data_IF_720507691903
#
_entry.id   IF_720507691903
#
_cell.length_a   1.000
_cell.length_b   1.000
_cell.length_c   1.000
_cell.angle_alpha   90.00
_cell.angle_beta   90.00
_cell.angle_gamma   90.00
#
_symmetry.space_group_name_H-M   'P 1'
#
loop_
_entity.id
_entity.type
_entity.pdbx_description
1 polymer ?
#
# COMPACT_ATOMS: atom_id res chain seq x y z
N UNK A 1 58.40 3.72 12.38
CA UNK A 1 58.64 5.24 13.34
C UNK A 1 57.03 5.81 12.55
N UNK A 2 55.90 5.83 13.35
CA UNK A 2 54.95 6.18 13.94
C UNK A 2 54.18 7.75 13.32
N UNK A 3 53.05 7.19 13.27
CA UNK A 3 52.13 8.52 13.51
C UNK A 3 51.39 9.57 12.59
N UNK A 4 50.01 9.23 12.47
CA UNK A 4 49.04 10.29 12.00
C UNK A 4 49.28 11.67 12.84
N UNK A 5 48.15 12.36 12.27
CA UNK A 5 47.06 12.62 11.74
C UNK A 5 46.55 13.59 10.47
N UNK A 6 45.51 13.81 10.12
CA UNK A 6 44.47 14.66 9.66
C UNK A 6 44.47 16.06 9.83
N UNK A 7 44.49 16.93 9.37
CA UNK A 7 44.68 18.25 9.40
C UNK A 7 43.29 18.86 8.59
N UNK A 8 42.32 19.46 9.27
CA UNK A 8 40.97 20.27 9.06
C UNK A 8 41.09 21.75 7.99
N UNK A 9 40.34 21.93 6.87
CA UNK A 9 40.15 22.91 6.14
C UNK A 9 38.45 23.58 6.45
N UNK A 10 38.44 24.55 7.32
CA UNK A 10 37.40 25.46 8.20
C UNK A 10 37.13 26.22 6.62
N UNK A 11 35.81 26.10 6.37
CA UNK A 11 34.87 27.05 5.82
C UNK A 11 33.90 27.80 6.54
N UNK A 12 34.48 29.28 7.10
CA UNK A 12 33.50 30.18 7.94
C UNK A 12 32.73 31.14 6.66
N UNK A 13 31.38 30.79 6.96
CA UNK A 13 30.55 32.10 6.94
C UNK A 13 29.24 32.76 8.14
N UNK A 14 29.78 33.60 8.26
CA UNK A 14 29.50 34.44 9.68
C UNK A 14 28.00 34.52 9.89
N UNK A 15 27.69 34.75 11.30
CA UNK A 15 26.69 35.33 11.84
C UNK A 15 26.48 36.62 12.08
N UNK A 16 25.46 37.45 11.98
CA UNK A 16 24.79 38.49 12.05
C UNK A 16 23.15 38.18 12.76
N UNK A 17 23.43 38.57 14.22
CA UNK A 17 22.20 38.25 14.77
C UNK A 17 21.72 39.77 15.06
N UNK A 18 20.30 39.53 14.54
CA UNK A 18 19.42 40.57 15.70
C UNK A 18 17.35 40.16 15.14
N UNK A 19 16.78 40.25 16.32
CA UNK A 19 15.31 40.57 16.63
C UNK A 19 14.74 39.66 16.82
N UNK A 20 14.02 39.95 18.13
CA UNK A 20 13.15 38.79 19.13
C UNK A 20 12.01 39.69 18.44
N UNK A 21 10.45 39.91 18.47
CA UNK A 21 9.08 39.59 18.33
C UNK A 21 8.40 38.84 19.21
N UNK A 22 7.98 39.44 20.42
CA UNK A 22 6.83 38.57 21.72
C UNK A 22 5.42 39.62 21.45
N UNK A 23 4.46 39.04 20.77
CA UNK A 23 3.05 39.53 21.10
C UNK A 23 2.40 38.80 21.54
N UNK A 24 1.82 38.78 22.69
CA UNK A 24 0.47 38.47 23.57
C UNK A 24 -0.38 39.11 23.13
N UNK A 25 -1.74 38.72 22.97
CA UNK A 25 -3.35 39.25 23.43
C UNK A 25 -4.12 38.73 24.14
N UNK A 26 -3.94 39.43 25.26
CA UNK A 26 -5.18 39.60 26.02
C UNK A 26 -6.20 40.25 25.83
N UNK A 27 -7.39 40.13 25.98
CA UNK A 27 -8.72 41.38 26.53
C UNK A 27 -9.55 40.64 26.55
N UNK A 28 -10.95 41.26 27.66
CA UNK A 28 -12.23 40.91 27.77
C UNK A 28 -12.91 42.22 27.90
N UNK A 29 -14.11 41.78 27.56
CA UNK A 29 -15.56 42.32 28.00
C UNK A 29 -15.63 43.80 27.48
N UNK A 30 -16.80 44.04 26.64
CA UNK A 30 -18.05 45.41 27.04
C UNK A 30 -19.36 45.00 26.78
N UNK A 31 -20.29 44.89 27.09
CA UNK A 31 -21.32 45.06 27.27
C UNK A 31 -22.48 46.83 27.11
N UNK A 32 -23.23 46.91 26.27
CA UNK A 32 -24.51 47.81 27.05
C UNK A 32 -25.55 47.16 26.20
N UNK A 33 -26.97 47.63 26.96
CA UNK A 33 -27.91 48.62 27.00
C UNK A 33 -28.85 47.91 25.96
N UNK A 34 -30.44 46.66 26.95
CA UNK A 34 -32.02 47.14 26.78
C UNK A 34 -32.78 48.02 25.94
N UNK A 35 -34.02 47.47 25.86
CA UNK A 35 -34.87 47.65 27.12
C UNK A 35 -36.14 46.41 26.88
N UNK A 36 -36.72 46.13 28.68
CA UNK A 36 -38.07 45.32 28.77
C UNK A 36 -38.88 45.62 27.77
N UNK A 37 -39.83 44.46 27.83
CA UNK A 37 -41.36 43.81 28.38
C UNK A 37 -41.72 43.02 29.44
N UNK A 38 -42.42 43.48 30.37
CA UNK A 38 -42.94 42.13 31.38
C UNK A 38 -44.05 41.26 30.96
N UNK A 39 -44.34 40.45 31.54
CA UNK A 39 -45.52 40.16 31.97
C UNK A 39 -45.52 38.51 32.53
N UNK A 40 -45.76 38.58 33.55
CA UNK A 40 -46.11 36.83 34.42
C UNK A 40 -47.24 35.77 34.56
N UNK A 41 -46.63 34.71 34.70
CA UNK A 41 -48.03 33.78 35.55
C UNK A 41 -46.69 32.50 35.48
N UNK A 42 -47.21 31.80 36.78
CA UNK A 42 -46.85 30.17 37.71
C UNK A 42 -47.64 29.12 37.04
N UNK A 43 -47.95 28.40 37.47
CA UNK A 43 -46.83 27.10 37.61
C UNK A 43 -47.60 25.80 37.06
N UNK A 44 -47.23 24.39 37.03
CA UNK A 44 -47.69 23.49 37.07
C UNK A 44 -46.89 21.96 36.60
N UNK A 45 -46.46 21.15 37.24
CA UNK A 45 -46.19 19.76 36.69
C UNK A 45 -45.01 19.17 36.51
N UNK A 46 -44.47 18.74 37.62
CA UNK A 46 -43.40 17.99 37.85
C UNK A 46 -43.04 17.02 36.93
N UNK A 47 -41.94 16.38 36.50
CA UNK A 47 -41.17 15.42 36.69
C UNK A 47 -40.31 15.44 35.91
N UNK A 48 -38.99 14.79 36.77
CA UNK A 48 -37.94 14.32 36.59
C UNK A 48 -37.78 13.33 35.44
N UNK A 49 -36.58 13.10 34.60
CA UNK A 49 -35.84 12.29 33.98
C UNK A 49 -34.53 12.94 33.50
N UNK A 50 -33.63 11.99 33.60
CA UNK A 50 -32.36 12.37 33.71
C UNK A 50 -32.12 12.10 32.05
N UNK A 51 -31.40 12.78 31.70
CA UNK A 51 -30.55 13.07 30.20
C UNK A 51 -29.37 12.65 30.05
N UNK A 52 -28.96 12.17 30.04
CA UNK A 52 -27.99 11.69 29.71
C UNK A 52 -27.52 11.38 27.97
N UNK A 53 -26.21 12.22 27.34
CA UNK A 53 -26.40 12.15 26.36
C UNK A 53 -26.21 11.79 25.29
N UNK A 54 -27.01 11.38 24.09
CA UNK A 54 -26.68 10.50 22.70
C UNK A 54 -25.74 11.74 22.00
N UNK A 55 -24.29 10.98 22.55
CA UNK A 55 -23.59 11.15 21.53
C UNK A 55 -23.94 10.84 20.24
N UNK A 56 -24.29 11.57 18.65
CA UNK A 56 -24.17 11.59 18.17
C UNK A 56 -22.86 11.00 17.47
N UNK A 57 -23.09 9.68 17.27
CA UNK A 57 -22.15 8.28 16.08
C UNK A 57 -22.42 8.75 15.09
N UNK A 58 -21.73 9.14 14.30
CA UNK A 58 -21.78 9.80 12.88
C UNK A 58 -21.77 8.54 12.22
N UNK A 59 -23.45 8.18 11.49
CA UNK A 59 -23.30 6.52 10.64
C UNK A 59 -22.47 6.99 9.86
N UNK A 60 -21.32 6.65 9.28
CA UNK A 60 -20.25 5.95 8.44
C UNK A 60 -21.63 5.00 7.91
N UNK A 61 -22.05 5.47 6.58
CA UNK A 61 -22.97 4.11 5.82
C UNK A 61 -21.67 2.94 5.33
N UNK A 62 -22.06 2.22 6.14
CA UNK A 62 -20.94 0.72 6.03
C UNK A 62 -20.90 0.49 4.61
N UNK A 63 -20.61 0.85 3.49
CA UNK A 63 -20.45 0.65 1.68
C UNK A 63 -19.99 -0.84 2.21
N UNK A 64 -19.67 -1.43 2.63
CA UNK A 64 -19.60 -2.82 2.27
C UNK A 64 -20.68 -3.90 3.65
N UNK A 65 -20.77 -5.07 4.15
CA UNK A 65 -21.34 -5.97 4.83
C UNK A 65 -20.78 -5.83 5.90
N UNK A 66 -20.65 -6.39 7.31
CA UNK A 66 -20.18 -6.29 8.60
C UNK A 66 -18.75 -7.04 7.81
N UNK A 67 -17.85 -6.75 8.74
CA UNK A 67 -16.38 -7.86 8.85
C UNK A 67 -16.07 -8.44 9.54
N UNK A 68 -15.58 -9.52 9.21
CA UNK A 68 -15.13 -10.43 10.00
C UNK A 68 -13.65 -9.99 10.32
N UNK A 69 -13.74 -10.97 11.81
CA UNK A 69 -12.38 -10.83 12.63
C UNK A 69 -11.08 -11.34 11.59
N UNK A 70 -10.04 -10.49 11.53
CA UNK A 70 -9.02 -10.37 11.14
C UNK A 70 -8.16 -11.47 11.31
N UNK A 71 -7.96 -12.18 12.27
CA UNK A 71 -7.25 -13.98 12.53
C UNK A 71 -8.02 -14.81 12.11
N UNK A 72 -9.66 -14.44 11.98
CA UNK A 72 -10.55 -16.03 11.40
C UNK A 72 -10.32 -15.63 9.71
N UNK A 73 -9.95 -14.86 9.24
CA UNK A 73 -10.13 -14.27 7.86
C UNK A 73 -9.11 -14.99 7.45
N UNK A 74 -7.87 -14.99 8.02
CA UNK A 74 -6.74 -15.60 8.05
C UNK A 74 -6.48 -17.15 7.60
N UNK A 75 -7.45 -17.67 8.51
CA UNK A 75 -7.52 -19.23 8.57
C UNK A 75 -8.56 -19.89 7.68
N UNK A 76 -9.21 -18.87 6.58
CA UNK A 76 -10.41 -19.47 5.99
C UNK A 76 -9.82 -19.97 4.96
N UNK A 77 -9.81 -21.33 4.13
CA UNK A 77 -9.73 -21.25 2.72
C UNK A 77 -10.38 -20.16 2.01
N UNK A 78 -9.74 -20.23 0.70
CA UNK A 78 -10.55 -19.43 -0.41
C UNK A 78 -12.03 -19.47 -0.34
N UNK A 79 -12.45 -20.58 -0.80
CA UNK A 79 -13.87 -21.45 -0.52
C UNK A 79 -14.67 -20.50 0.54
N UNK A 80 -14.06 -20.52 1.87
CA UNK A 80 -15.08 -20.05 2.70
C UNK A 80 -14.90 -18.83 3.01
N UNK A 81 -13.69 -17.75 2.58
CA UNK A 81 -13.72 -16.47 2.83
C UNK A 81 -15.09 -15.91 1.61
N UNK A 82 -14.88 -16.30 0.31
CA UNK A 82 -15.89 -16.00 -0.83
C UNK A 82 -17.71 -16.48 0.00
N UNK A 83 -17.79 -17.41 0.68
CA UNK A 83 -18.86 -17.91 1.45
C UNK A 83 -19.15 -16.45 2.96
N UNK A 84 -18.13 -15.98 3.11
CA UNK A 84 -18.40 -14.95 3.99
C UNK A 84 -18.99 -13.61 3.13
N UNK A 85 -18.99 -13.62 1.88
CA UNK A 85 -19.16 -12.18 0.87
C UNK A 85 -20.76 -12.46 0.63
N UNK A 86 -21.42 -11.14 1.10
CA UNK A 86 -23.06 -11.09 0.72
C UNK A 86 -23.27 -10.64 -0.65
N UNK A 87 -24.06 -11.12 -1.64
CA UNK A 87 -24.62 -10.48 -2.73
C UNK A 87 -24.12 -8.81 -3.02
N UNK A 88 -24.46 -8.33 -2.07
CA UNK A 88 -23.89 -6.57 -2.07
C UNK A 88 -22.79 -6.51 -1.95
N UNK A 89 -21.75 -7.16 -1.11
CA UNK A 89 -20.58 -7.12 -1.61
C UNK A 89 -19.86 -7.57 -3.16
N UNK A 90 -20.22 -8.74 -3.34
CA UNK A 90 -19.84 -9.07 -4.90
C UNK A 90 -20.66 -8.26 -6.06
N UNK A 91 -21.58 -7.36 -5.60
CA UNK A 91 -21.94 -6.60 -6.65
C UNK A 91 -21.34 -5.50 -7.02
N UNK A 92 -20.98 -5.00 -5.60
CA UNK A 92 -20.25 -3.49 -5.43
C UNK A 92 -18.41 -3.49 -5.89
N UNK A 93 -18.23 -5.23 -5.66
CA UNK A 93 -16.47 -4.81 -5.54
C UNK A 93 -16.16 -5.92 -6.83
N UNK A 94 -17.41 -6.04 -8.03
CA UNK A 94 -17.44 -6.73 -9.25
C UNK A 94 -16.81 -6.16 -9.83
N UNK A 95 -15.22 -6.30 -10.17
CA UNK A 95 -13.95 -5.43 -11.06
C UNK A 95 -13.18 -5.62 -11.12
N UNK A 96 -12.45 -5.74 -12.37
CA UNK A 96 -11.23 -6.30 -13.24
C UNK A 96 -10.98 -5.27 -13.95
N UNK A 97 -9.41 -4.85 -14.13
CA UNK A 97 -9.55 -4.62 -15.67
C UNK A 97 -9.69 -5.41 -16.83
N UNK A 98 -10.37 -4.97 -17.55
CA UNK A 98 -10.58 -5.45 -18.80
C UNK A 98 -9.05 -5.78 -19.44
N UNK A 99 -8.02 -6.76 -19.53
CA UNK A 99 -7.63 -6.65 -20.55
C UNK A 99 -7.45 -5.89 -22.08
N UNK A 100 -8.37 -6.21 -22.59
CA UNK A 100 -8.67 -5.93 -24.12
C UNK A 100 -9.31 -4.49 -23.97
N UNK A 101 -9.04 -3.78 -23.18
CA UNK A 101 -9.66 -2.19 -23.46
C UNK A 101 -8.19 -1.86 -24.08
N UNK A 102 -8.74 -1.00 -25.53
CA UNK A 102 -7.82 -0.54 -26.76
C UNK A 102 -6.80 0.71 -25.91
N UNK A 103 -5.97 0.61 -25.06
CA UNK A 103 -5.28 1.68 -24.91
C UNK A 103 -4.77 2.31 -25.56
N UNK A 104 -5.09 3.74 -26.30
CA UNK A 104 -4.77 4.40 -27.65
C UNK A 104 -3.08 4.64 -27.42
N UNK A 105 -2.13 3.85 -27.90
CA UNK A 105 -0.80 4.17 -28.34
C UNK A 105 -0.45 5.22 -29.59
N UNK A 106 0.39 6.23 -28.70
CA UNK A 106 0.76 6.77 -29.26
C UNK A 106 2.33 6.02 -30.05
N UNK A 107 2.46 5.51 -31.02
CA UNK A 107 3.29 5.33 -31.84
C UNK A 107 4.76 4.93 -31.57
N UNK A 108 5.54 4.01 -30.98
CA UNK A 108 6.79 4.06 -30.93
C UNK A 108 6.80 2.20 -31.28
N UNK A 109 7.30 1.48 -32.60
CA UNK A 109 7.70 0.72 -32.94
C UNK A 109 9.13 0.04 -32.01
N UNK A 110 8.36 -1.20 -31.05
CA UNK A 110 9.19 -1.70 -30.66
C UNK A 110 9.35 -3.48 -30.97
N UNK A 111 10.95 -3.43 -31.84
CA UNK A 111 10.93 -4.64 -32.36
C UNK A 111 10.82 -5.60 -31.29
N UNK A 112 10.59 -6.79 -31.21
CA UNK A 112 10.25 -7.91 -30.54
C UNK A 112 11.63 -9.01 -30.91
N UNK A 113 12.45 -8.34 -30.07
CA UNK A 113 13.71 -9.28 -29.61
C UNK A 113 13.33 -10.11 -28.76
N UNK A 114 12.50 -11.13 -28.93
CA UNK A 114 11.99 -12.28 -28.28
C UNK A 114 13.24 -13.31 -28.25
N UNK A 115 14.80 -13.36 -27.65
CA UNK A 115 15.64 -14.31 -26.99
C UNK A 115 15.95 -14.40 -25.91
N UNK A 116 15.30 -15.56 -25.45
CA UNK A 116 16.12 -15.88 -24.32
C UNK A 116 17.25 -15.51 -23.79
N UNK A 117 16.99 -14.42 -22.95
CA UNK A 117 18.51 -14.19 -22.64
C UNK A 117 19.47 -15.02 -21.41
N UNK A 118 20.31 -15.20 -22.52
CA UNK A 118 21.42 -16.60 -22.51
C UNK A 118 22.48 -15.42 -21.80
N UNK A 119 23.39 -16.38 -20.61
CA UNK A 119 24.67 -15.65 -20.52
C UNK A 119 25.49 -15.91 -21.60
N UNK A 120 26.96 -15.56 -21.54
CA UNK A 120 27.92 -15.97 -22.54
C UNK A 120 28.24 -17.31 -22.67
N UNK A 121 27.98 -17.88 -21.48
CA UNK A 121 28.17 -19.57 -21.83
C UNK A 121 26.83 -20.27 -22.03
N UNK A 122 25.47 -20.09 -22.17
CA UNK A 122 24.61 -20.16 -22.56
C UNK A 122 23.73 -21.15 -21.62
N UNK A 123 23.88 -20.46 -20.69
CA UNK A 123 23.62 -20.83 -19.16
C UNK A 123 22.15 -19.73 -19.22
N UNK A 124 20.89 -20.17 -18.55
CA UNK A 124 19.80 -19.38 -18.11
C UNK A 124 20.80 -18.29 -17.05
N UNK A 125 20.42 -16.74 -16.68
CA UNK A 125 20.41 -16.52 -15.77
C UNK A 125 19.63 -16.50 -14.29
N UNK A 126 19.68 -16.84 -13.53
CA UNK A 126 18.93 -16.74 -12.51
C UNK A 126 18.65 -14.93 -12.21
N UNK A 127 17.67 -14.42 -12.11
CA UNK A 127 16.96 -13.51 -11.96
C UNK A 127 17.35 -12.58 -10.73
N UNK A 128 16.59 -13.54 -9.48
CA UNK A 128 16.84 -13.26 -8.41
C UNK A 128 18.53 -13.43 -7.97
N UNK A 129 19.10 -14.42 -8.52
CA UNK A 129 21.00 -14.02 -8.07
C UNK A 129 21.62 -13.19 -8.86
N UNK A 130 21.35 -12.99 -9.86
CA UNK A 130 21.86 -11.36 -10.53
C UNK A 130 21.41 -10.48 -9.65
N UNK A 131 20.10 -9.96 -9.32
CA UNK A 131 19.66 -8.91 -8.17
C UNK A 131 20.68 -8.81 -7.15
N UNK A 132 20.98 -10.25 -6.59
CA UNK A 132 21.60 -10.23 -5.27
C UNK A 132 22.90 -10.21 -5.52
N UNK A 133 23.31 -11.16 -6.64
CA UNK A 133 25.18 -10.39 -6.89
C UNK A 133 25.48 -8.60 -7.27
N UNK A 134 24.40 -8.22 -7.70
CA UNK A 134 24.65 -7.18 -8.37
C UNK A 134 24.10 -5.62 -7.21
N UNK A 135 24.02 -6.03 -5.81
CA UNK A 135 23.14 -5.71 -4.54
C UNK A 135 22.03 -4.76 -5.32
N UNK A 136 21.40 -5.10 -6.22
CA UNK A 136 19.75 -4.36 -6.86
C UNK A 136 18.78 -3.62 -5.58
N UNK A 137 19.02 -2.63 -5.31
CA UNK A 137 18.01 -2.09 -4.21
C UNK A 137 16.86 -1.25 -5.16
N UNK A 138 15.72 -1.46 -4.09
CA UNK A 138 14.53 -1.15 -4.76
C UNK A 138 14.78 0.51 -4.61
N UNK A 139 13.60 0.90 -5.63
CA UNK A 139 13.20 2.39 -5.39
C UNK A 139 12.65 2.71 -4.27
N UNK A 140 12.78 3.71 -3.72
CA UNK A 140 11.58 4.33 -2.49
C UNK A 140 10.23 4.29 -3.41
N UNK A 141 9.26 3.92 -1.84
CA UNK A 141 7.69 3.69 -1.99
C UNK A 141 7.31 5.64 -1.82
N UNK A 142 6.64 5.72 -3.24
CA UNK A 142 6.06 7.63 -3.13
C UNK A 142 4.93 6.81 -3.30
N UNK A 143 3.68 8.15 -2.61
CA UNK A 143 2.59 8.02 -2.78
C UNK A 143 1.63 9.04 -4.01
N UNK A 144 0.99 8.75 -4.65
CA UNK A 144 0.57 9.63 -5.63
C UNK A 144 -0.40 10.41 -5.46
N UNK A 145 -0.03 11.75 -5.80
CA UNK A 145 -0.75 12.97 -5.30
C UNK A 145 -2.16 13.10 -5.43
N UNK A 146 -2.72 12.48 -6.09
CA UNK A 146 -4.30 11.75 -6.13
C UNK A 146 -4.65 10.48 -5.36
N UNK A 147 -3.60 10.17 -4.41
CA UNK A 147 -3.75 8.87 -3.61
C UNK A 147 -5.42 8.58 -3.02
N UNK A 148 -5.78 10.11 -2.52
CA UNK A 148 -7.37 10.31 -1.99
C UNK A 148 -8.67 10.32 -2.62
N UNK A 149 -8.33 10.77 -3.89
CA UNK A 149 -9.63 10.54 -4.69
C UNK A 149 -10.33 9.25 -5.51
N UNK A 150 -9.75 8.34 -4.97
CA UNK A 150 -10.47 6.85 -5.31
C UNK A 150 -11.34 6.58 -4.28
N UNK A 151 -12.62 5.67 -4.54
CA UNK A 151 -13.29 5.46 -3.73
C UNK A 151 -12.95 4.63 -2.57
N UNK A 152 -13.15 4.75 -1.09
CA UNK A 152 -12.45 4.35 -0.11
C UNK A 152 -13.45 3.15 0.31
N UNK A 153 -13.29 1.55 0.45
CA UNK A 153 -13.96 0.93 0.75
C UNK A 153 -13.58 -0.68 1.77
N UNK A 154 -14.19 -0.23 2.50
CA UNK A 154 -13.65 -1.66 3.99
C UNK A 154 -12.88 -2.73 3.51
N UNK A 155 -11.89 -3.46 3.37
CA UNK A 155 -11.89 -4.66 3.40
C UNK A 155 -13.12 -5.73 4.56
N UNK A 156 -13.31 -6.69 3.71
CA UNK A 156 -14.10 -7.86 4.67
C UNK A 156 -13.95 -8.33 5.75
N UNK A 157 -11.72 -8.41 5.77
CA UNK A 157 -11.39 -8.67 7.04
C UNK A 157 -10.90 -7.48 7.90
N UNK A 158 -11.33 -6.98 7.72
CA UNK A 158 -10.74 -5.11 8.11
C UNK A 158 -9.70 -4.64 7.50
N UNK A 159 -9.06 -5.66 7.37
CA UNK A 159 -7.67 -5.55 6.65
C UNK A 159 -6.96 -6.57 5.32
N UNK A 160 -6.36 -6.36 5.03
CA UNK A 160 -5.92 -7.14 3.71
C UNK A 160 -5.09 -8.62 4.12
N UNK A 161 -5.51 -10.13 3.53
CA UNK A 161 -5.10 -10.86 4.12
C UNK A 161 -3.69 -11.51 3.72
N UNK A 162 -3.73 -10.38 2.25
CA UNK A 162 -2.46 -10.91 1.49
C UNK A 162 -1.93 -9.66 0.15
N UNK A 163 -1.65 -10.41 -0.92
CA UNK A 163 -0.71 -9.66 -1.64
C UNK A 163 -1.29 -10.08 -3.04
N UNK A 164 -2.21 -9.28 -4.06
CA UNK A 164 -2.45 -9.99 -5.67
C UNK A 164 -1.32 -9.55 -6.36
N UNK A 165 -0.16 -9.86 -6.72
CA UNK A 165 0.76 -9.35 -8.24
C UNK A 165 -0.06 -10.09 -9.51
N UNK A 166 -0.13 -8.74 -10.34
CA UNK A 166 -0.53 -8.63 -11.73
C UNK A 166 0.56 -8.27 -12.43
N UNK A 167 0.22 -8.16 -13.68
CA UNK A 167 1.09 -7.35 -14.72
C UNK A 167 0.31 -6.28 -15.81
N UNK A 168 0.57 -5.22 -16.22
CA UNK A 168 -0.18 -4.57 -16.98
C UNK A 168 -0.33 -4.67 -18.47
N UNK A 169 -0.44 -5.98 -18.55
CA UNK A 169 -0.29 -6.60 -20.04
C UNK A 169 -0.01 -6.02 -21.55
N UNK A 170 0.95 -4.62 -20.74
CA UNK A 170 0.73 -3.69 -21.83
C UNK A 170 2.11 -3.25 -22.32
N UNK A 171 2.67 -3.93 -23.02
CA UNK A 171 4.06 -3.84 -23.79
C UNK A 171 4.76 -2.48 -24.57
N UNK A 172 3.78 -1.46 -24.22
CA UNK A 172 4.31 -0.24 -24.86
C UNK A 172 4.42 0.79 -23.81
N UNK A 173 3.43 0.96 -22.92
CA UNK A 173 3.21 1.63 -21.18
C UNK A 173 4.28 2.40 -20.52
N UNK A 174 4.00 3.47 -20.28
CA UNK A 174 4.88 3.45 -18.98
C UNK A 174 4.31 3.60 -17.75
N UNK A 175 4.76 3.51 -16.43
CA UNK A 175 3.84 3.50 -15.12
C UNK A 175 3.51 4.74 -15.42
N UNK A 176 3.30 6.11 -15.80
CA UNK A 176 3.24 7.31 -16.06
C UNK A 176 1.52 7.08 -16.72
N UNK A 177 1.91 6.44 -17.54
CA UNK A 177 0.32 6.18 -18.63
C UNK A 177 -0.58 5.38 -17.47
N UNK A 178 -0.22 4.07 -17.57
CA UNK A 178 -0.68 3.42 -16.32
C UNK A 178 -1.73 3.79 -15.28
N UNK A 179 -0.60 4.58 -14.73
CA UNK A 179 -1.55 5.62 -13.92
C UNK A 179 -2.55 5.98 -13.94
N UNK A 180 -2.10 7.31 -15.05
CA UNK A 180 -3.01 8.28 -15.40
C UNK A 180 -4.34 7.25 -15.89
N UNK A 181 -4.06 6.31 -17.18
CA UNK A 181 -5.38 5.21 -17.88
C UNK A 181 -6.28 5.24 -16.37
N UNK A 182 -5.53 4.33 -15.38
CA UNK A 182 -6.88 4.08 -14.04
C UNK A 182 -6.99 4.97 -13.09
N UNK A 183 -6.23 6.50 -13.02
CA UNK A 183 -7.44 7.41 -12.35
C UNK A 183 -8.28 7.93 -13.38
N UNK A 184 -8.51 7.82 -14.86
CA UNK A 184 -9.10 8.50 -15.48
C UNK A 184 -10.52 7.30 -16.05
N UNK A 185 -10.20 6.09 -15.60
CA UNK A 185 -11.26 5.04 -15.75
C UNK A 185 -11.00 3.76 -14.41
N UNK A 186 -11.26 4.60 -12.66
CA UNK A 186 -11.16 3.98 -11.88
C UNK A 186 -12.43 3.63 -11.76
N UNK A 187 -13.27 3.35 -12.53
CA UNK A 187 -14.80 2.85 -12.42
C UNK A 187 -15.38 1.67 -12.56
N UNK A 188 -14.06 1.40 -13.72
CA UNK A 188 -13.98 -0.01 -14.24
C UNK A 188 -12.60 -0.87 -13.56
N UNK A 189 -11.19 0.22 -12.94
CA UNK A 189 -10.82 -1.23 -12.26
C UNK A 189 -9.87 0.01 -11.79
N UNK A 190 -8.77 -0.25 -10.84
CA UNK A 190 -8.16 0.41 -10.03
C UNK A 190 -7.31 -0.41 -8.89
N UNK A 191 -5.96 0.06 -8.82
CA UNK A 191 -4.87 -0.98 -7.88
C UNK A 191 -4.53 0.11 -7.00
N UNK A 192 -3.76 -0.74 -5.81
CA UNK A 192 -2.95 -0.12 -4.82
C UNK A 192 -1.92 0.46 -5.00
N UNK A 193 -1.02 -0.05 -6.08
CA UNK A 193 0.93 0.30 -6.48
C UNK A 193 0.64 -0.40 -7.75
N UNK A 194 1.49 0.79 -8.44
CA UNK A 194 2.03 -0.15 -9.42
C UNK A 194 3.62 0.34 -9.26
N UNK A 195 4.63 -0.85 -9.92
CA UNK A 195 6.26 -0.74 -9.73
C UNK A 195 6.31 -0.87 -11.00
N UNK A 196 7.62 -0.15 -11.41
CA UNK A 196 8.38 -0.43 -12.80
C UNK A 196 10.16 -0.21 -12.30
N UNK A 197 10.87 -0.23 -13.55
CA UNK A 197 12.61 -0.54 -13.04
C UNK A 197 13.10 0.70 -12.65
N UNK A 198 12.64 1.86 -11.90
CA UNK A 198 12.54 2.81 -11.16
C UNK A 198 11.81 2.90 -10.25
N UNK A 199 10.95 2.91 -10.31
CA UNK A 199 9.69 3.60 -9.54
C UNK A 199 8.68 2.49 -8.85
N UNK A 200 8.37 2.45 -7.55
CA UNK A 200 7.45 1.98 -6.41
C UNK A 200 6.16 3.24 -6.29
N UNK A 201 5.11 3.19 -6.98
CA UNK A 201 3.90 4.33 -7.34
C UNK A 201 2.81 3.94 -5.84
N UNK A 202 2.39 4.21 -4.58
CA UNK A 202 0.65 3.94 -4.34
C UNK A 202 -0.13 5.17 -4.91
N UNK A 203 -1.27 4.03 -4.93
CA UNK A 203 -2.32 5.13 -6.26
C UNK A 203 -3.62 5.05 -5.63
N UNK A 204 -3.48 3.97 -4.33
CA UNK A 204 -4.88 4.17 -3.36
C UNK A 204 -4.36 3.93 -1.97
N UNK A 205 -5.16 4.07 -0.37
CA UNK A 205 -4.50 3.97 0.15
C UNK A 205 -4.78 2.34 0.94
N UNK A 206 -3.83 1.79 1.45
CA UNK A 206 -3.83 0.08 1.75
C UNK A 206 -4.56 -0.48 2.66
N UNK A 207 -5.35 0.64 3.23
CA UNK A 207 -6.18 0.69 4.53
C UNK A 207 -7.70 0.42 3.68
N UNK A 208 -8.18 0.83 3.05
CA UNK A 208 -9.23 0.30 1.97
C UNK A 208 -8.96 -0.84 0.82
N UNK A 209 -9.59 -1.51 0.33
CA UNK A 209 -9.86 -2.61 -0.81
C UNK A 209 -9.49 -1.47 -2.24
N UNK A 210 -9.28 -1.82 -3.22
CA UNK A 210 -9.08 -1.94 -4.86
C UNK A 210 -9.81 -3.08 -5.45
N UNK A 211 -9.61 -2.30 -6.69
CA UNK A 211 -11.19 -3.07 -7.23
C UNK A 211 -10.26 -3.42 -8.82
N UNK A 212 -9.46 -4.72 -8.62
CA UNK A 212 -8.75 -5.21 -9.41
C UNK A 212 -8.69 -6.82 -9.75
N UNK A 213 -8.93 -7.07 -9.28
CA UNK A 213 -9.01 -8.78 -8.83
C UNK A 213 -10.22 -9.51 -8.73
N UNK A 214 -11.30 -9.09 -9.67
CA UNK A 214 -12.58 -9.90 -9.12
C UNK A 214 -13.77 -9.66 -8.05
N UNK A 215 -14.78 -9.53 -8.20
CA UNK A 215 -15.65 -9.51 -6.47
C UNK A 215 -15.34 -10.25 -5.63
N UNK A 216 -14.72 -11.64 -5.37
CA UNK A 216 -14.56 -12.60 -4.65
C UNK A 216 -12.99 -12.42 -4.35
N UNK A 217 -12.18 -11.69 -4.66
CA UNK A 217 -10.90 -11.07 -3.67
C UNK A 217 -10.64 -9.98 -3.79
N UNK A 218 -11.05 -8.80 -4.23
CA UNK A 218 -11.21 -7.29 -4.21
C UNK A 218 -11.87 -6.84 -2.73
N UNK A 219 -12.18 -7.78 -1.47
CA UNK A 219 -13.01 -7.55 -0.32
C UNK A 219 -11.78 -8.11 0.31
N UNK A 220 -10.88 -8.76 0.39
CA UNK A 220 -9.43 -9.39 1.08
C UNK A 220 -8.34 -9.23 0.61
N UNK A 221 -7.27 -8.21 -0.82
CA UNK A 221 -6.18 -8.54 -0.97
C UNK A 221 -5.98 -7.09 -1.40
N UNK A 222 -4.56 -6.92 -0.93
CA UNK A 222 -3.51 -5.46 -1.51
C UNK A 222 -3.48 -5.87 -2.96
N UNK A 223 -3.32 -5.30 -3.60
CA UNK A 223 -2.74 -5.58 -5.50
C UNK A 223 -2.25 -4.18 -6.13
N UNK A 224 -0.87 -4.75 -6.79
CA UNK A 224 0.21 -4.33 -7.82
C UNK A 224 0.35 -4.94 -8.69
N UNK A 225 0.45 -3.86 -9.50
CA UNK A 225 0.71 -3.74 -10.93
C UNK A 225 1.83 -3.98 -11.36
N UNK A 226 2.68 -4.98 -12.29
CA UNK A 226 3.91 -4.52 -12.73
C UNK A 226 4.12 -4.21 -14.32
N UNK A 227 4.22 -2.79 -14.40
CA UNK A 227 4.91 -2.33 -15.73
C UNK A 227 5.39 -3.40 -16.60
N UNK A 228 5.65 -3.24 -17.70
CA UNK A 228 6.00 -4.46 -18.92
C UNK A 228 7.85 -3.93 -18.95
N UNK A 229 8.82 -4.34 -18.70
CA UNK A 229 10.14 -4.10 -19.13
C UNK A 229 10.22 -4.42 -20.62
N UNK A 230 11.70 -4.06 -20.99
CA UNK A 230 11.66 -3.93 -22.12
C UNK A 230 13.56 -4.36 -22.16
N UNK A 231 14.03 -4.33 -21.79
CA UNK A 231 15.73 -5.39 -20.80
C UNK A 231 15.67 -6.20 -19.47
N UNK A 232 16.27 -7.07 -19.93
CA UNK A 232 16.66 -7.98 -18.62
C UNK A 232 16.94 -7.16 -17.51
N UNK A 233 18.10 -6.03 -17.49
CA UNK A 233 18.30 -5.14 -16.48
C UNK A 233 16.80 -4.22 -15.79
N UNK A 234 15.91 -3.91 -17.02
CA UNK A 234 14.60 -3.64 -16.10
C UNK A 234 13.21 -4.65 -15.45
N UNK A 235 13.43 -5.94 -16.35
CA UNK A 235 12.37 -6.69 -15.52
C UNK A 235 13.69 -7.09 -14.43
N UNK A 236 14.87 -7.32 -14.09
CA UNK A 236 15.15 -7.41 -12.26
C UNK A 236 14.83 -6.58 -11.82
N UNK A 237 15.40 -5.09 -11.88
CA UNK A 237 14.85 -3.87 -11.08
C UNK A 237 13.31 -4.11 -10.82
N UNK A 238 12.60 -4.21 -12.28
CA UNK A 238 10.99 -4.19 -11.53
C UNK A 238 10.67 -5.14 -11.03
N UNK A 239 10.89 -6.62 -10.70
CA UNK A 239 10.33 -7.29 -10.35
C UNK A 239 10.93 -7.68 -8.71
N UNK A 240 12.17 -6.66 -8.54
CA UNK A 240 12.82 -6.48 -7.58
C UNK A 240 12.15 -5.55 -6.44
N UNK A 241 11.26 -4.19 -7.00
CA UNK A 241 10.92 -3.31 -6.88
C UNK A 241 9.24 -4.07 -6.20
N UNK A 242 8.16 -4.78 -6.90
CA UNK A 242 7.62 -5.30 -6.61
C UNK A 242 8.00 -6.26 -5.33
N UNK A 243 8.33 -7.16 -5.72
CA UNK A 243 8.63 -8.00 -4.65
C UNK A 243 9.05 -7.22 -2.97
N UNK A 244 9.79 -6.59 -3.46
CA UNK A 244 9.92 -5.41 -1.69
C UNK A 244 8.47 -5.08 -1.23
N UNK A 245 8.08 -4.47 -2.10
CA UNK A 245 6.60 -3.90 -1.89
C UNK A 245 5.68 -4.56 -1.39
N UNK A 246 5.44 -6.04 -2.00
CA UNK A 246 4.87 -7.37 -1.31
C UNK A 246 5.70 -7.45 0.08
N UNK A 247 6.94 -7.62 0.02
CA UNK A 247 6.94 -8.04 1.61
C UNK A 247 6.68 -6.70 2.18
N UNK A 248 6.86 -5.68 1.92
CA UNK A 248 6.95 -4.57 3.33
C UNK A 248 5.24 -4.54 3.58
N UNK A 249 4.24 -4.40 2.49
CA UNK A 249 2.90 -5.06 2.84
C UNK A 249 2.80 -6.21 3.56
N UNK A 250 2.87 -7.26 3.38
CA UNK A 250 2.76 -8.07 4.13
C UNK A 250 3.38 -8.15 5.62
N UNK A 251 4.61 -7.33 6.25
CA UNK A 251 5.05 -6.77 7.11
C UNK A 251 4.01 -5.89 7.78
N UNK A 252 4.13 -5.08 7.10
CA UNK A 252 2.71 -3.49 7.46
C UNK A 252 1.35 -5.07 8.15
N UNK A 253 0.81 -5.23 7.70
CA UNK A 253 -0.08 -6.41 8.04
C UNK A 253 -0.11 -7.34 9.12
N UNK A 254 1.31 -7.44 9.39
CA UNK A 254 1.56 -8.77 10.26
C UNK A 254 1.07 -10.50 9.71
N UNK A 255 1.31 -10.41 8.29
CA UNK A 255 1.60 -11.51 7.80
C UNK A 255 2.61 -12.17 7.49
N UNK A 256 3.14 -13.42 7.53
CA UNK A 256 3.75 -14.28 6.82
C UNK A 256 3.86 -14.68 5.46
N UNK A 257 4.65 -14.91 4.78
CA UNK A 257 4.48 -15.38 3.32
C UNK A 257 4.26 -16.73 3.08
N UNK A 258 3.48 -16.60 2.07
CA UNK A 258 3.11 -17.79 2.28
C UNK A 258 2.54 -18.23 0.06
N UNK A 259 3.19 -18.54 -0.56
CA UNK A 259 2.69 -18.54 -1.95
C UNK A 259 1.56 -19.73 -2.09
N UNK A 260 0.09 -18.52 -2.45
CA UNK A 260 -0.57 -19.76 -2.79
C UNK A 260 -0.95 -20.51 -4.24
N UNK A 261 -0.03 -19.69 -5.16
CA UNK A 261 -0.62 -20.87 -6.30
C UNK A 261 -0.10 -22.37 -6.15
N UNK A 262 0.92 -22.32 -5.58
CA UNK A 262 0.85 -23.37 -4.75
C UNK A 262 0.59 -24.58 -3.78
N UNK A 263 -0.59 -23.83 -3.36
CA UNK A 263 -1.20 -23.96 -2.27
C UNK A 263 -2.72 -24.11 -1.97
N UNK A 264 -3.22 -24.23 -3.16
CA UNK A 264 -5.22 -24.00 -3.56
C UNK A 264 -5.22 -22.73 -3.54
N UNK A 265 -4.50 -22.06 -3.95
CA UNK A 265 -4.78 -20.39 -3.74
C UNK A 265 -5.15 -19.93 -1.70
N UNK A 266 -4.46 -20.88 -1.02
CA UNK A 266 -4.57 -20.18 0.16
C UNK A 266 -2.83 -20.25 0.88
N UNK A 267 -2.99 -18.57 0.83
CA UNK A 267 -1.82 -18.04 0.89
C UNK A 267 -1.75 -16.38 1.09
N UNK A 268 -0.61 -15.85 1.52
CA UNK A 268 -0.32 -13.95 1.30
C UNK A 268 0.12 -13.70 0.72
N UNK A 269 0.64 -14.39 -0.60
CA UNK A 269 1.42 -14.18 -2.16
C UNK A 269 0.34 -14.55 -3.32
N UNK A 270 0.06 -14.02 -3.83
CA UNK A 270 -0.85 -14.65 -4.74
C UNK A 270 -1.17 -14.21 -6.34
N UNK A 271 -0.96 -15.23 -7.53
CA UNK A 271 -1.27 -14.17 -8.63
C UNK A 271 -2.64 -14.08 -8.69
N UNK A 272 -2.32 -13.08 -10.02
CA UNK A 272 -4.29 -12.90 -10.59
C UNK A 272 -4.90 -14.66 -11.47
N UNK A 273 -3.86 -14.87 -11.97
CA UNK A 273 -4.06 -16.51 -12.36
C UNK A 273 -4.55 -17.42 -11.14
N UNK A 274 -3.81 -17.55 -10.17
CA UNK A 274 -4.44 -18.39 -8.78
C UNK A 274 -6.00 -18.03 -8.36
N UNK A 275 -5.83 -16.36 -8.48
CA UNK A 275 -7.43 -16.02 -7.98
C UNK A 275 -8.30 -16.63 -8.81
N UNK A 276 -8.01 -16.62 -10.06
CA UNK A 276 -8.79 -16.85 -11.55
C UNK A 276 -9.03 -18.48 -11.28
N UNK A 277 -8.45 -19.30 -10.76
CA UNK A 277 -8.58 -20.31 -10.68
C UNK A 277 -9.44 -20.80 -9.13
N UNK A 278 -8.86 -20.46 -8.35
CA UNK A 278 -9.47 -20.64 -6.63
C UNK A 278 -10.63 -19.16 -5.63
N UNK A 279 -10.23 -18.17 -6.34
CA UNK A 279 -11.11 -17.62 -5.82
C UNK A 279 -12.47 -17.19 -7.14
N UNK A 280 -12.12 -17.50 -7.72
CA UNK A 280 -13.44 -16.95 -9.15
C UNK A 280 -13.75 -15.90 -9.44
N UNK A 281 -14.77 -14.92 -9.82
CA UNK A 281 -14.86 -13.74 -10.39
C UNK A 281 -13.96 -12.91 -11.21
N UNK A 282 -13.36 -13.57 -11.88
CA UNK A 282 -12.06 -13.02 -12.94
C UNK A 282 -11.54 -14.28 -13.97
N UNK A 283 -11.31 -14.06 -15.47
CA UNK A 283 -10.44 -15.01 -15.97
C UNK A 283 -8.91 -14.85 -16.25
N UNK A 284 -8.76 -14.00 -15.37
CA UNK A 284 -7.46 -13.19 -15.95
C UNK A 284 -5.95 -14.14 -15.59
N UNK A 285 -5.67 -14.43 -16.52
CA UNK A 285 -4.20 -15.17 -16.31
C UNK A 285 -3.10 -14.61 -15.81
N UNK A 286 -2.62 -12.80 -15.60
CA UNK A 286 -1.27 -12.43 -14.91
C UNK A 286 -0.88 -13.12 -14.06
N UNK A 287 0.43 -12.54 -13.40
CA UNK A 287 1.58 -12.68 -14.46
C UNK A 287 2.19 -13.36 -15.17
N UNK A 288 1.97 -14.57 -15.19
CA UNK A 288 2.34 -16.33 -15.75
C UNK A 288 2.84 -16.07 -16.49
N UNK A 289 2.32 -15.08 -17.95
CA UNK A 289 2.74 -15.37 -19.23
C UNK A 289 3.59 -14.19 -19.32
N UNK A 290 3.63 -13.49 -18.65
CA UNK A 290 5.02 -12.44 -18.51
C UNK A 290 5.62 -12.81 -17.76
N UNK A 291 6.00 -13.71 -16.73
CA UNK A 291 6.78 -14.21 -15.53
C UNK A 291 8.05 -15.04 -17.07
N UNK A 292 7.07 -15.73 -17.84
CA UNK A 292 7.84 -16.93 -18.37
C UNK A 292 8.37 -15.89 -19.71
N UNK A 293 8.03 -15.20 -20.10
CA UNK A 293 8.74 -14.25 -20.82
C UNK A 293 9.96 -13.95 -20.75
N UNK A 294 10.58 -13.85 -19.21
CA UNK A 294 11.29 -13.68 -18.83
C UNK A 294 12.39 -15.06 -18.08
N UNK A 295 11.94 -16.08 -18.39
CA UNK A 295 12.52 -17.30 -18.07
C UNK A 295 12.39 -17.16 -16.32
N UNK A 296 11.08 -16.58 -15.78
CA UNK A 296 10.85 -16.27 -14.53
C UNK A 296 9.40 -16.90 -14.10
N UNK A 297 9.33 -17.28 -13.47
CA UNK A 297 7.76 -17.40 -12.34
C UNK A 297 7.29 -17.29 -10.99
N UNK A 298 6.35 -17.71 -10.50
CA UNK A 298 5.77 -17.43 -9.33
C UNK A 298 6.50 -18.11 -8.32
N UNK A 299 7.61 -19.14 -8.44
CA UNK A 299 8.22 -19.67 -6.89
C UNK A 299 9.79 -18.61 -6.87
N UNK A 300 10.04 -18.24 -8.13
CA UNK A 300 11.45 -17.38 -8.27
C UNK A 300 10.42 -15.73 -7.75
N UNK A 301 9.27 -15.55 -7.87
CA UNK A 301 9.32 -14.39 -7.44
C UNK A 301 9.23 -14.25 -5.98
N UNK A 302 8.37 -15.65 -5.28
CA UNK A 302 8.46 -15.47 -3.73
C UNK A 302 9.48 -15.75 -3.39
N UNK A 303 10.53 -16.29 -3.91
CA UNK A 303 11.95 -16.67 -2.91
C UNK A 303 12.45 -14.72 -3.24
N UNK A 304 11.66 -14.37 -3.76
CA UNK A 304 12.65 -12.78 -3.73
C UNK A 304 11.40 -11.91 -2.75
N UNK A 305 10.54 -12.30 -2.69
CA UNK A 305 9.45 -11.88 -1.72
C UNK A 305 9.99 -12.32 0.10
N UNK A 306 10.67 -13.39 -0.08
CA UNK A 306 11.25 -14.16 0.75
C UNK A 306 12.17 -13.15 1.54
N UNK A 307 13.38 -12.87 0.57
CA UNK A 307 14.38 -12.76 0.90
C UNK A 307 14.36 -11.10 1.58
N UNK A 308 13.26 -10.69 0.84
CA UNK A 308 13.12 -8.90 1.24
C UNK A 308 11.98 -9.03 2.63
N UNK A 309 11.17 -10.05 2.98
CA UNK A 309 10.79 -10.00 3.98
C UNK A 309 11.58 -10.39 5.39
N UNK A 310 12.44 -10.93 5.17
CA UNK A 310 13.47 -11.45 6.29
C UNK A 310 14.59 -9.91 6.36
N UNK A 311 14.80 -9.50 5.09
CA UNK A 311 15.97 -8.48 5.12
C UNK A 311 15.24 -7.14 5.90
N UNK A 312 14.03 -7.03 6.04
CA UNK A 312 13.21 -5.90 6.98
C UNK A 312 13.10 -6.56 8.17
N UNK A 313 12.98 -7.89 8.68
CA UNK A 313 13.41 -8.54 9.79
C UNK A 313 14.99 -7.70 9.66
N UNK A 314 15.95 -8.04 9.77
CA UNK A 314 17.60 -7.62 9.84
C UNK A 314 17.30 -5.98 10.25
N UNK A 315 16.73 -5.22 9.54
CA UNK A 315 16.78 -4.05 9.61
C UNK A 315 15.94 -3.76 11.20
N UNK A 316 14.84 -4.47 11.60
CA UNK A 316 14.38 -4.66 12.75
C UNK A 316 15.07 -5.10 14.51
N UNK A 317 15.67 -5.74 13.89
CA UNK A 317 16.73 -6.43 14.99
C UNK A 317 17.57 -5.77 15.23
N UNK A 318 18.30 -4.77 14.43
CA UNK A 318 19.20 -3.25 15.20
C UNK A 318 18.71 -2.46 15.69
N UNK A 319 17.04 -2.89 15.94
CA UNK A 319 16.25 -0.97 16.88
C UNK A 319 15.44 -1.80 17.86
N UNK A 320 15.87 -2.89 18.74
CA UNK A 320 15.07 -2.91 19.83
C UNK A 320 14.93 -2.19 21.09
N UNK A 321 14.96 -1.06 20.88
CA UNK A 321 14.66 0.20 21.81
C UNK A 321 13.35 1.04 21.56
N UNK A 322 12.43 0.33 22.61
CA UNK A 322 10.99 1.23 22.56
C UNK A 322 11.13 2.66 22.46
N UNK A 323 10.12 2.87 21.85
CA UNK A 323 10.30 4.31 21.93
C UNK A 323 9.24 5.18 23.17
N UNK A 324 9.99 5.19 23.77
CA UNK A 324 9.52 6.04 25.16
C UNK A 324 9.41 7.46 25.09
N UNK A 325 8.42 7.94 25.33
CA UNK A 325 7.25 9.30 24.62
C UNK A 325 6.74 9.36 23.53
N UNK A 326 6.19 11.32 23.67
CA UNK A 326 5.48 11.44 22.81
C UNK A 326 5.97 11.89 21.44
N UNK A 327 7.81 11.95 21.02
CA UNK A 327 8.09 12.12 19.96
C UNK A 327 9.20 11.18 19.60
N UNK A 328 9.60 10.84 18.65
CA UNK A 328 10.42 10.20 18.14
C UNK A 328 11.39 11.04 17.11
N UNK A 329 12.79 10.79 17.13
CA UNK A 329 13.51 11.45 15.83
C UNK A 329 13.51 10.34 15.09
N UNK A 330 13.20 10.09 13.70
CA UNK A 330 13.45 9.14 12.64
C UNK A 330 14.92 9.37 12.03
N UNK A 331 15.63 7.98 12.33
CA UNK A 331 16.67 7.60 11.84
C UNK A 331 16.51 6.98 10.58
N UNK A 332 17.87 7.01 10.11
CA UNK A 332 18.23 6.06 8.75
C UNK A 332 17.61 4.77 8.64
N UNK A 333 16.91 4.14 7.84
CA UNK A 333 16.13 2.67 8.56
C UNK A 333 14.81 2.59 9.19
N UNK A 334 14.24 3.90 9.52
CA UNK A 334 13.03 3.98 10.13
C UNK A 334 11.98 3.61 8.73
N UNK A 335 10.81 3.45 9.58
CA UNK A 335 9.68 3.70 8.42
C UNK A 335 8.15 3.51 9.51
N UNK A 336 7.70 4.03 8.41
CA UNK A 336 6.07 4.49 9.93
C UNK A 336 5.43 3.13 10.24
N UNK A 337 5.90 1.95 9.42
CA UNK A 337 5.47 0.62 10.46
C UNK A 337 6.21 0.12 11.43
N UNK A 338 8.17 0.41 11.42
CA UNK A 338 8.33 0.02 12.72
C UNK A 338 8.57 0.84 13.33
N UNK A 339 7.99 2.19 13.21
CA UNK A 339 8.22 3.36 14.71
C UNK A 339 6.69 3.00 15.22
N UNK A 340 5.82 2.72 13.98
CA UNK A 340 4.20 2.37 14.68
C UNK A 340 4.72 0.69 15.78
N UNK A 341 5.24 0.13 15.23
CA UNK A 341 6.08 -1.35 16.55
C UNK A 341 6.56 -0.83 17.60
N UNK A 342 7.62 0.10 17.36
CA UNK A 342 8.65 0.46 18.47
C UNK A 342 7.53 1.40 19.28
N UNK A 343 6.45 2.22 18.68
CA UNK A 343 5.97 3.40 19.53
C UNK A 343 4.64 2.70 20.82
N UNK A 344 4.23 1.75 19.94
CA UNK A 344 2.81 0.98 20.24
C UNK A 344 1.61 2.05 19.22
N UNK A 345 2.18 3.10 18.74
CA UNK A 345 1.48 4.15 18.12
C UNK A 345 0.73 3.38 16.73
N UNK A 346 -0.73 3.54 16.49
CA UNK A 346 -1.09 3.04 14.95
C UNK A 346 0.20 3.70 13.39
N UNK A 347 0.06 3.43 12.41
CA UNK A 347 0.64 4.22 11.64
C UNK A 347 -0.20 5.65 10.92
N UNK A 348 -1.14 5.39 11.07
CA UNK A 348 -2.34 6.09 10.94
C UNK A 348 -2.34 7.37 12.07
N UNK A 349 -1.76 7.04 13.41
CA UNK A 349 -2.45 8.04 14.20
C UNK A 349 -0.42 8.83 13.77
N UNK A 350 0.36 7.70 13.31
CA UNK A 350 2.03 8.81 13.10
C UNK A 350 1.84 9.64 11.94
N UNK A 351 1.37 9.18 10.96
CA UNK A 351 0.83 10.17 9.71
C UNK A 351 -0.26 11.62 10.31
N UNK A 352 -1.08 11.39 11.03
CA UNK A 352 -1.54 12.66 11.78
C UNK A 352 -0.74 13.09 12.90
N UNK A 353 0.67 12.86 13.55
CA UNK A 353 1.20 13.50 14.46
C UNK A 353 0.35 13.52 15.67
N UNK A 354 -0.37 12.20 15.94
CA UNK A 354 -0.76 11.85 16.94
C UNK A 354 0.08 11.00 17.40
N UNK A 355 0.82 11.35 18.76
CA UNK A 355 1.49 10.30 19.19
C UNK A 355 1.33 9.94 20.75
#
# INVERSE_FOLDING_TARGET
MLFKPLSHIVLSCALIVTGIGLVTTSAVHAAEQHPNIHKQAQPEGSQETEESGQVSKSKTKSNTSEAIDFNEAQNLTPKQRIDQLTEKDKSLHNKDMNDSDEKVDNNTSSENNNSSFRSANGASIDINEYIKNNNIEHAPIIEDNRIDSLPKYNYKSGKYVGVVVHDTANDNSTLENEVNYMYNNYNSAFVHAYTSSNEIRQTAPADYLAWGAGANANPYFYQIELAHAHSYEEFAKSVNNDAYLTAYMLKRNGLQPKLADTHNGDGTVISHNAVSKYYGGTDHTDPVGYFERWGYDMNQYFDLVQYHYNKLNEKTTDSTNEIKGTTHKVVKGDTLYNISKRSGVSVDNLKNGII
#
